data_IF_901953206406
#
_entry.id   IF_901953206406
#
_cell.length_a   1.000
_cell.length_b   1.000
_cell.length_c   1.000
_cell.angle_alpha   90.00
_cell.angle_beta   90.00
_cell.angle_gamma   90.00
#
_symmetry.space_group_name_H-M   'P 1'
#
loop_
_entity.id
_entity.type
_entity.pdbx_description
1 polymer ?
#
# COMPACT_ATOMS: atom_id res chain seq x y z
N UNK A 1 -10.74 -0.65 13.55
CA UNK A 1 -9.28 -1.68 12.98
C UNK A 1 -9.28 -1.48 10.96
N UNK A 2 -8.04 -1.46 10.76
CA UNK A 2 -8.09 -1.20 9.46
C UNK A 2 -6.72 -2.21 8.69
N UNK A 3 -6.65 -2.35 7.30
CA UNK A 3 -5.83 -2.83 7.08
C UNK A 3 -5.55 -4.54 6.73
N UNK A 4 -5.27 -5.37 7.05
CA UNK A 4 -4.89 -6.65 6.60
C UNK A 4 -5.84 -7.40 7.61
N UNK A 5 -5.61 -6.52 8.93
CA UNK A 5 -6.41 -7.17 10.03
C UNK A 5 -7.66 -6.93 10.12
N UNK A 6 -8.33 -6.21 8.89
CA UNK A 6 -9.91 -5.99 8.94
C UNK A 6 -10.70 -6.60 7.39
N UNK A 7 -10.00 -7.36 7.01
CA UNK A 7 -10.10 -7.88 5.84
C UNK A 7 -9.50 -9.89 5.68
N UNK A 8 -10.47 -10.31 4.51
CA UNK A 8 -9.86 -11.51 4.50
C UNK A 8 -8.66 -12.11 4.23
N UNK A 9 -7.59 -11.67 4.34
CA UNK A 9 -5.81 -11.70 4.55
C UNK A 9 -5.46 -11.92 5.90
N UNK A 10 -6.16 -11.45 7.00
CA UNK A 10 -5.43 -11.87 8.32
C UNK A 10 -5.16 -13.09 8.78
N UNK A 11 -3.50 -13.30 8.87
CA UNK A 11 -3.12 -14.84 9.40
C UNK A 11 -2.80 -14.42 10.63
N UNK A 12 -3.46 -15.14 11.92
CA UNK A 12 -2.88 -15.32 13.34
C UNK A 12 -1.51 -15.70 13.27
N UNK A 13 -0.80 -14.84 14.03
CA UNK A 13 0.46 -14.84 14.35
C UNK A 13 1.49 -14.02 13.06
N UNK A 14 0.56 -13.80 12.17
CA UNK A 14 2.24 -13.26 10.76
C UNK A 14 1.00 -11.87 10.58
N UNK A 15 0.41 -11.44 11.08
CA UNK A 15 -0.66 -10.37 10.61
C UNK A 15 -0.53 -9.60 11.89
N UNK A 16 0.16 -8.30 11.57
CA UNK A 16 0.19 -7.28 12.80
C UNK A 16 -1.66 -6.78 12.92
N UNK A 17 -2.52 -6.35 13.79
CA UNK A 17 -3.59 -5.58 14.16
C UNK A 17 -3.06 -4.19 14.10
N UNK A 18 -4.03 -3.55 12.91
CA UNK A 18 -3.55 -1.70 12.86
C UNK A 18 -5.30 -1.38 12.90
N UNK A 19 -4.91 -0.66 14.15
CA UNK A 19 -6.06 0.16 14.44
C UNK A 19 -5.61 1.97 14.46
N UNK A 20 -6.88 2.40 13.88
CA UNK A 20 -7.13 3.87 13.95
C UNK A 20 -7.84 4.16 14.98
N UNK A 21 -7.36 5.35 15.63
CA UNK A 21 -8.19 5.93 16.82
C UNK A 21 -8.26 7.21 16.92
N UNK A 22 -9.14 7.16 16.67
CA UNK A 22 -10.21 8.93 16.30
C UNK A 22 -10.66 9.68 17.92
N UNK A 23 -9.96 10.95 17.50
CA UNK A 23 -9.88 11.42 19.49
C UNK A 23 -10.66 12.84 19.25
N UNK A 24 -10.68 13.38 20.02
CA UNK A 24 -11.01 15.14 20.20
C UNK A 24 -9.46 15.80 20.22
N UNK A 25 -9.77 17.19 19.99
CA UNK A 25 -8.45 17.82 20.32
C UNK A 25 -7.82 17.78 21.65
N UNK A 26 -8.95 17.76 22.55
CA UNK A 26 -8.36 17.53 24.25
C UNK A 26 -7.84 16.17 23.99
N UNK A 27 -8.36 15.52 23.63
CA UNK A 27 -8.16 13.54 23.78
C UNK A 27 -6.61 13.69 22.90
N UNK A 28 -6.78 14.31 21.92
CA UNK A 28 -5.40 14.06 21.48
C UNK A 28 -3.39 15.18 21.92
N UNK A 29 -4.35 16.05 23.29
CA UNK A 29 -3.44 16.87 23.92
C UNK A 29 -2.52 15.86 25.15
N UNK A 30 -3.60 14.93 25.53
CA UNK A 30 -3.46 13.95 26.73
C UNK A 30 -2.85 12.74 26.13
N UNK A 31 -2.49 12.34 24.74
CA UNK A 31 -1.84 11.48 23.99
C UNK A 31 -0.76 10.56 24.84
N UNK A 32 -0.04 11.19 25.70
CA UNK A 32 0.81 10.18 26.77
C UNK A 32 -0.04 9.22 27.69
N UNK A 33 -1.73 9.32 28.06
CA UNK A 33 -2.14 8.66 28.46
C UNK A 33 -2.54 7.35 28.02
N UNK A 34 -2.35 7.25 27.10
CA UNK A 34 -2.29 6.23 26.02
C UNK A 34 -1.29 5.06 26.18
N UNK A 35 0.31 5.70 26.51
CA UNK A 35 1.22 4.27 26.81
C UNK A 35 0.93 3.32 27.26
N UNK A 36 0.42 3.25 28.65
CA UNK A 36 0.33 2.22 29.16
C UNK A 36 -0.49 1.10 28.45
N UNK A 37 -1.89 1.65 27.63
CA UNK A 37 -2.75 0.63 27.15
C UNK A 37 -1.81 -0.10 25.51
N UNK A 38 -1.13 1.23 25.05
CA UNK A 38 -0.56 0.68 23.56
C UNK A 38 0.84 -0.34 24.10
N UNK A 39 1.55 0.50 25.52
CA UNK A 39 2.55 -1.22 25.40
C UNK A 39 2.40 -2.50 25.97
N UNK A 40 0.74 -2.40 26.53
CA UNK A 40 -0.12 -3.44 26.44
C UNK A 40 -0.61 -4.47 25.27
N UNK A 41 -0.79 -3.39 24.39
CA UNK A 41 -1.09 -3.64 22.89
C UNK A 41 -0.11 -4.61 21.86
N UNK A 42 1.02 -3.81 22.06
CA UNK A 42 2.32 -4.36 21.51
C UNK A 42 2.48 -5.32 21.79
N UNK A 43 2.43 -6.09 23.02
CA UNK A 43 2.58 -7.76 23.54
C UNK A 43 1.84 -8.21 22.86
N UNK A 44 0.54 -8.46 22.05
CA UNK A 44 -0.71 -8.55 21.91
C UNK A 44 -0.53 -8.66 19.97
N UNK A 45 0.49 -8.38 19.44
CA UNK A 45 0.76 -8.05 18.06
C UNK A 45 -0.61 -7.22 17.73
N UNK A 46 -0.43 -5.73 18.15
CA UNK A 46 -0.83 -4.92 18.17
C UNK A 46 -0.15 -3.93 17.92
N UNK A 47 -0.05 -3.15 16.56
CA UNK A 47 0.65 -2.21 16.21
C UNK A 47 0.71 -0.97 17.06
N UNK A 48 1.15 -0.04 17.18
CA UNK A 48 1.29 1.26 18.09
C UNK A 48 -0.07 1.83 16.94
N UNK A 49 -1.22 2.10 17.43
CA UNK A 49 -2.39 3.03 16.68
C UNK A 49 -1.51 4.49 16.45
N UNK A 50 -3.02 4.79 15.11
CA UNK A 50 -2.50 5.85 14.90
C UNK A 50 -3.90 6.75 15.19
N UNK A 51 -3.20 7.74 16.12
CA UNK A 51 -4.34 8.55 16.62
C UNK A 51 -4.66 9.79 15.87
N UNK A 52 -5.73 10.03 15.52
CA UNK A 52 -6.17 11.79 14.58
C UNK A 52 -7.28 11.59 15.43
N UNK A 53 -7.38 13.18 15.19
CA UNK A 53 -8.85 14.16 15.05
C UNK A 53 -9.65 14.34 13.71
N UNK A 54 -10.88 14.48 13.77
CA UNK A 54 -11.68 14.08 12.34
C UNK A 54 -11.38 15.41 11.59
N UNK A 55 -10.97 16.24 11.85
CA UNK A 55 -10.24 17.57 11.34
C UNK A 55 -8.95 17.67 10.54
N UNK A 56 -8.05 16.37 11.39
CA UNK A 56 -6.72 16.19 10.60
C UNK A 56 -7.29 15.20 9.53
N UNK A 57 -7.57 14.21 9.83
CA UNK A 57 -8.72 13.51 8.66
C UNK A 57 -8.74 14.06 7.42
N UNK A 58 -9.76 14.92 7.57
CA UNK A 58 -10.48 15.75 7.34
C UNK A 58 -9.61 16.78 6.09
N UNK A 59 -8.96 17.29 6.58
CA UNK A 59 -7.84 18.25 6.12
C UNK A 59 -6.53 17.60 5.56
N UNK A 60 -6.53 16.65 5.58
CA UNK A 60 -5.13 15.43 5.41
C UNK A 60 -5.86 14.72 3.82
N UNK A 61 -6.99 14.93 3.38
CA UNK A 61 -7.31 13.89 2.56
C UNK A 61 -6.46 14.31 1.21
N UNK A 62 -6.31 15.50 0.60
CA UNK A 62 -5.79 15.74 -0.59
C UNK A 62 -3.92 15.42 -0.73
N UNK A 63 -3.46 15.36 0.52
CA UNK A 63 -2.45 14.79 1.04
C UNK A 63 -1.85 13.70 0.82
N UNK A 64 -2.53 12.70 1.60
CA UNK A 64 -2.61 11.05 2.07
C UNK A 64 -4.09 10.21 1.62
N UNK A 65 -4.76 10.32 -0.04
CA UNK A 65 -5.89 9.85 -0.24
C UNK A 65 -5.43 8.34 -0.90
N UNK A 66 -4.26 7.78 -0.97
CA UNK A 66 -4.00 6.58 -1.40
C UNK A 66 -4.05 5.83 0.63
N UNK A 67 -3.84 6.10 1.36
CA UNK A 67 -3.70 5.56 2.58
C UNK A 67 -5.07 5.88 2.95
N UNK A 68 -5.81 6.77 2.92
CA UNK A 68 -7.74 6.90 3.47
C UNK A 68 -8.34 6.06 2.40
N UNK A 69 -7.50 5.49 1.18
CA UNK A 69 -8.50 5.40 -0.14
C UNK A 69 -8.17 3.93 1.12
N UNK A 70 -7.12 3.19 0.79
CA UNK A 70 -6.98 1.86 1.42
C UNK A 70 -7.83 1.62 2.70
N UNK A 71 -7.69 2.40 3.58
CA UNK A 71 -8.38 2.20 5.04
C UNK A 71 -9.93 2.59 4.65
N UNK A 72 -10.66 3.61 4.30
CA UNK A 72 -11.85 3.05 3.52
C UNK A 72 -12.71 2.12 3.25
N UNK A 73 -11.29 1.31 2.50
CA UNK A 73 -11.70 0.17 1.71
C UNK A 73 -11.53 -1.22 2.74
N UNK A 74 -10.77 -1.19 3.75
CA UNK A 74 -10.31 -2.78 4.00
C UNK A 74 -10.38 -1.92 5.88
N UNK A 75 -11.67 -1.68 6.29
CA UNK A 75 -11.72 -1.00 7.94
C UNK A 75 -12.97 -2.12 8.62
N UNK A 76 -13.09 -2.08 9.95
CA UNK A 76 -14.64 -2.42 10.34
C UNK A 76 -14.12 -1.21 11.60
N UNK A 77 -15.17 -0.71 11.92
CA UNK A 77 -15.61 0.19 13.03
C UNK A 77 -16.26 -0.46 13.91
N UNK A 78 -14.74 -1.06 14.41
CA UNK A 78 -15.11 -1.79 16.30
C UNK A 78 -15.86 -0.71 17.58
N UNK A 79 -15.40 0.42 17.36
CA UNK A 79 -16.28 1.10 18.42
C UNK A 79 -16.36 2.63 17.63
N UNK A 80 -17.90 3.15 18.47
CA UNK A 80 -18.46 4.60 18.01
C UNK A 80 -18.38 4.22 16.48
N UNK A 81 -18.30 5.86 15.71
CA UNK A 81 -18.89 6.14 14.36
C UNK A 81 -18.13 5.65 13.46
N UNK A 82 -18.56 5.29 12.23
CA UNK A 82 -17.65 4.84 11.07
C UNK A 82 -17.34 6.15 10.37
N UNK A 83 -16.48 6.79 10.86
CA UNK A 83 -16.19 8.20 9.93
C UNK A 83 -14.91 7.62 9.08
N UNK A 84 -14.57 6.41 8.73
CA UNK A 84 -14.34 6.38 7.26
C UNK A 84 -14.93 5.61 6.30
N UNK A 85 -15.97 5.73 6.54
CA UNK A 85 -17.04 5.34 5.33
C UNK A 85 -17.65 6.20 4.88
N UNK A 86 -17.48 7.32 5.42
CA UNK A 86 -18.08 8.85 4.90
C UNK A 86 -16.94 9.71 4.31
N UNK A 87 -15.93 8.87 4.07
CA UNK A 87 -14.54 9.82 3.45
C UNK A 87 -14.79 9.81 2.03
N UNK A 88 -14.69 11.16 1.12
CA UNK A 88 -14.85 11.13 -0.17
C UNK A 88 -13.70 11.81 -0.57
N UNK A 89 -12.99 11.01 -1.34
CA UNK A 89 -11.38 10.83 -1.81
C UNK A 89 -11.34 11.29 -3.57
N UNK A 90 -10.82 12.66 -3.50
CA UNK A 90 -10.93 13.54 -4.73
C UNK A 90 -10.16 12.71 -5.60
N UNK A 91 -10.35 12.38 -7.06
CA UNK A 91 -9.51 11.31 -7.92
C UNK A 91 -8.37 12.22 -8.16
N UNK A 92 -8.11 13.83 -8.32
CA UNK A 92 -7.02 14.46 -8.53
C UNK A 92 -6.15 14.07 -8.26
N UNK A 93 -6.39 14.81 -6.65
CA UNK A 93 -5.40 14.49 -5.27
C UNK A 93 -4.67 12.74 -5.34
N UNK A 94 -5.66 11.81 -5.85
CA UNK A 94 -5.24 10.43 -5.71
C UNK A 94 -4.40 10.24 -6.96
N UNK A 95 -4.66 11.05 -7.85
CA UNK A 95 -3.65 10.76 -9.34
C UNK A 95 -2.41 11.50 -8.95
N UNK A 96 -2.97 12.43 -8.46
CA UNK A 96 -1.17 13.34 -7.94
C UNK A 96 -0.12 12.50 -7.06
N UNK A 97 -1.61 11.90 -6.17
CA UNK A 97 -0.44 11.01 -5.23
C UNK A 97 0.38 9.77 -5.70
N UNK A 98 -0.82 9.51 -6.75
CA UNK A 98 -0.30 7.70 -7.63
C UNK A 98 1.14 8.37 -8.07
N UNK A 99 1.36 9.40 -8.90
CA UNK A 99 2.13 9.60 -9.62
C UNK A 99 3.03 9.98 -9.30
N UNK A 100 3.47 10.53 -8.09
CA UNK A 100 4.44 11.01 -7.12
C UNK A 100 5.24 9.87 -6.39
N UNK A 101 4.17 9.16 -5.97
CA UNK A 101 4.63 7.74 -4.97
C UNK A 101 5.53 6.88 -6.12
N UNK A 102 5.01 7.02 -7.25
CA UNK A 102 5.35 5.92 -8.39
C UNK A 102 6.89 6.17 -8.92
N UNK A 103 6.96 7.46 -9.52
CA UNK A 103 8.00 8.43 -9.45
C UNK A 103 9.13 8.44 -8.29
N UNK A 104 8.32 8.79 -7.32
CA UNK A 104 9.85 8.27 -6.18
C UNK A 104 10.27 6.96 -5.73
N UNK A 105 9.08 6.45 -5.49
CA UNK A 105 9.92 4.82 -5.83
C UNK A 105 10.69 4.18 -6.83
N UNK A 106 10.59 4.10 -7.97
CA UNK A 106 11.48 3.83 -8.75
C UNK A 106 12.74 4.62 -8.59
N UNK A 107 13.12 5.82 -8.42
CA UNK A 107 14.41 6.16 -8.22
C UNK A 107 14.71 5.58 -6.78
N UNK A 108 14.27 5.80 -5.86
CA UNK A 108 15.01 4.39 -4.42
C UNK A 108 15.03 3.58 -4.83
N UNK A 109 14.21 2.65 -5.98
CA UNK A 109 14.11 1.14 -6.37
C UNK A 109 15.82 1.32 -6.79
N UNK A 110 15.88 2.13 -8.11
CA UNK A 110 17.35 2.27 -8.79
C UNK A 110 18.77 2.96 -7.55
N UNK A 111 18.31 3.43 -6.79
CA UNK A 111 19.15 3.44 -5.73
C UNK A 111 19.72 2.51 -5.07
N UNK A 112 18.64 1.81 -4.40
CA UNK A 112 18.67 0.70 -3.74
C UNK A 112 19.17 -1.25 -4.82
N UNK A 113 18.88 -1.06 -5.69
CA UNK A 113 19.45 -1.96 -6.00
C UNK A 113 20.60 -1.62 -6.73
N UNK A 114 21.78 -0.95 -6.69
CA UNK A 114 23.07 -0.59 -6.81
C UNK A 114 23.77 -1.09 -5.10
N UNK A 115 23.21 -0.82 -4.20
CA UNK A 115 23.24 -0.97 -2.67
C UNK A 115 23.25 -2.77 -2.55
N UNK A 116 22.71 -3.64 -3.05
CA UNK A 116 22.60 -4.84 -3.19
C UNK A 116 24.18 -5.20 -4.18
N UNK A 117 24.90 -4.83 -4.33
CA UNK A 117 26.04 -4.98 -5.14
C UNK A 117 25.76 -6.54 -5.69
N UNK A 118 24.82 -6.72 -6.17
CA UNK A 118 24.50 -7.52 -6.94
C UNK A 118 24.33 -9.27 -5.85
N UNK A 119 24.19 -8.95 -4.54
CA UNK A 119 23.78 -10.22 -3.59
C UNK A 119 22.32 -10.61 -3.79
N UNK A 120 22.20 -11.41 -4.17
CA UNK A 120 21.02 -12.38 -4.19
C UNK A 120 19.85 -11.88 -2.98
N UNK A 121 20.43 -11.90 -1.81
CA UNK A 121 19.22 -11.87 -0.74
C UNK A 121 18.93 -10.40 -0.49
N UNK A 122 19.74 -9.75 -0.92
CA UNK A 122 19.53 -7.91 -0.68
C UNK A 122 18.61 -8.17 -1.78
N UNK A 123 18.79 -8.45 -2.99
CA UNK A 123 18.26 -8.12 -4.60
C UNK A 123 16.86 -8.42 -3.94
N UNK A 124 16.45 -9.73 -3.43
CA UNK A 124 14.98 -10.72 -2.60
C UNK A 124 14.33 -9.63 -1.73
N UNK A 125 15.31 -9.13 -1.00
CA UNK A 125 14.87 -8.24 0.23
C UNK A 125 14.43 -7.09 -0.10
N UNK A 126 15.11 -6.28 -1.21
CA UNK A 126 13.90 -5.01 -1.93
C UNK A 126 12.91 -5.42 -2.59
N UNK A 127 12.89 -6.64 -3.39
CA UNK A 127 11.63 -6.95 -3.87
C UNK A 127 10.67 -7.18 -2.90
N UNK A 128 10.73 -7.57 -1.71
CA UNK A 128 9.48 -7.91 -0.61
C UNK A 128 9.35 -6.40 -0.31
N UNK A 129 10.55 -5.77 -0.06
CA UNK A 129 9.75 -4.56 0.64
C UNK A 129 9.21 -3.12 -0.16
N UNK A 130 9.62 -3.58 -1.65
CA UNK A 130 8.97 -2.20 -1.61
C UNK A 130 7.77 -2.96 -2.70
N UNK A 131 7.32 -4.13 -2.93
CA UNK A 131 6.18 -4.56 -3.57
C UNK A 131 4.93 -4.17 -2.77
N UNK A 132 4.89 -3.89 -1.79
CA UNK A 132 2.97 -3.79 -0.66
C UNK A 132 3.21 -2.40 -1.42
N UNK A 133 4.04 -1.33 -1.48
CA UNK A 133 3.64 0.28 -2.06
C UNK A 133 2.98 -0.28 -3.55
N UNK A 134 3.56 -0.67 -4.46
CA UNK A 134 3.19 -0.79 -5.87
C UNK A 134 1.59 -1.40 -5.89
N UNK A 135 1.81 -2.89 -4.90
CA UNK A 135 0.32 -3.24 -4.49
C UNK A 135 -0.63 -2.19 -3.76
N UNK A 136 -0.61 -1.17 -3.05
CA UNK A 136 -1.28 -0.30 -2.82
C UNK A 136 -1.37 1.00 -3.88
N UNK A 137 -0.47 1.17 -4.89
CA UNK A 137 -0.60 2.35 -5.95
C UNK A 137 -1.79 1.66 -7.21
N UNK A 138 -1.74 0.10 -7.01
CA UNK A 138 -2.55 -0.64 -8.00
C UNK A 138 -3.88 -0.18 -8.01
N UNK A 139 -4.61 -0.43 -6.45
CA UNK A 139 -5.82 0.01 -6.15
C UNK A 139 -6.08 1.11 -6.17
N UNK A 140 -5.20 2.02 -6.24
CA UNK A 140 -5.49 3.77 -6.19
C UNK A 140 -5.81 3.19 -7.86
N UNK A 141 -4.80 3.24 -8.91
CA UNK A 141 -5.50 3.27 -10.23
C UNK A 141 -6.15 2.52 -10.69
N UNK A 142 -6.86 1.40 -9.98
CA UNK A 142 -7.82 0.40 -10.45
C UNK A 142 -9.19 0.90 -9.95
N UNK A 143 -9.17 1.86 -8.75
CA UNK A 143 -10.35 2.92 -8.00
C UNK A 143 -10.68 4.26 -9.24
N UNK A 144 -9.03 4.88 -9.61
CA UNK A 144 -9.35 5.86 -10.17
C UNK A 144 -10.05 5.34 -12.07
N UNK A 145 -9.57 4.01 -12.64
CA UNK A 145 -10.29 3.73 -13.56
C UNK A 145 -12.22 3.10 -13.46
N UNK A 146 -12.65 3.55 -12.37
CA UNK A 146 -14.11 2.78 -11.67
C UNK A 146 -13.61 1.43 -12.10
N UNK A 147 -12.47 0.51 -11.59
CA UNK A 147 -12.82 -0.87 -11.64
C UNK A 147 -12.99 -1.18 -10.31
N UNK A 148 -13.06 -2.37 -10.50
CA UNK A 148 -13.54 -3.29 -8.94
C UNK A 148 -11.75 -3.52 -8.71
N UNK A 149 -11.95 -3.39 -6.91
CA UNK A 149 -10.99 -3.53 -6.48
C UNK A 149 -10.83 -5.39 -5.98
N UNK A 150 -9.97 -6.12 -6.09
CA UNK A 150 -9.83 -7.44 -5.67
C UNK A 150 -9.87 -7.69 -4.37
N UNK A 151 -10.16 -8.23 -3.35
CA UNK A 151 -9.11 -8.72 -2.31
C UNK A 151 -7.80 -9.17 -2.76
N UNK A 152 -7.48 -10.14 -3.27
CA UNK A 152 -6.42 -10.82 -3.40
C UNK A 152 -5.46 -10.21 -4.70
N UNK A 153 -3.66 -10.54 -3.72
CA UNK A 153 -2.89 -9.69 -4.26
C UNK A 153 -2.37 -10.00 -5.52
N UNK A 154 -3.07 -11.39 -5.97
CA UNK A 154 -2.38 -11.78 -7.57
C UNK A 154 -3.64 -11.26 -8.49
N UNK A 155 -4.78 -11.36 -7.89
CA UNK A 155 -6.01 -10.53 -8.48
C UNK A 155 -6.04 -9.28 -9.49
N UNK A 156 -5.43 -7.82 -7.87
CA UNK A 156 -4.71 -6.83 -8.03
C UNK A 156 -3.90 -6.75 -9.33
N UNK A 157 -2.72 -8.01 -9.24
CA UNK A 157 -2.07 -7.67 -10.12
C UNK A 157 -2.77 -7.69 -12.12
N UNK A 158 -3.53 -8.58 -11.71
CA UNK A 158 -3.92 -9.52 -12.92
C UNK A 158 -4.96 -8.10 -13.57
N UNK A 159 -5.58 -7.47 -12.56
CA UNK A 159 -6.74 -6.61 -12.97
C UNK A 159 -5.80 -5.37 -13.22
N UNK A 160 -5.23 -5.40 -12.53
CA UNK A 160 -4.42 -3.82 -13.00
C UNK A 160 -3.39 -3.81 -14.48
N UNK A 161 -2.87 -5.23 -14.92
CA UNK A 161 -2.30 -5.62 -15.79
C UNK A 161 -3.34 -5.44 -17.12
N UNK A 162 -4.45 -6.05 -17.15
CA UNK A 162 -5.58 -5.92 -17.92
C UNK A 162 -6.20 -4.35 -18.33
N UNK A 163 -5.59 -3.65 -16.97
CA UNK A 163 -6.40 -2.12 -17.34
C UNK A 163 -5.29 -1.20 -17.89
N UNK A 164 -4.16 -1.28 -17.32
CA UNK A 164 -2.83 -0.70 -17.93
C UNK A 164 -2.07 -1.12 -18.74
N UNK A 165 -2.11 -2.25 -18.76
CA UNK A 165 -0.84 -2.64 -19.83
C UNK A 165 0.59 -3.18 -19.12
N UNK A 166 0.25 -3.59 -17.88
CA UNK A 166 1.39 -3.88 -17.49
C UNK A 166 1.71 -5.60 -17.23
N UNK A 167 3.04 -5.68 -17.42
CA UNK A 167 3.50 -7.04 -17.31
C UNK A 167 3.21 -8.43 -16.27
N UNK A 168 1.68 -8.45 -16.16
CA UNK A 168 1.35 -9.55 -14.83
C UNK A 168 2.37 -10.28 -13.94
N UNK A 169 3.16 -11.47 -14.98
CA UNK A 169 4.13 -12.22 -14.76
C UNK A 169 5.03 -11.40 -14.13
N UNK A 170 5.33 -10.81 -14.16
CA UNK A 170 6.71 -9.74 -13.36
C UNK A 170 6.51 -9.70 -11.95
N UNK A 171 5.43 -9.33 -11.94
CA UNK A 171 4.23 -8.47 -10.35
C UNK A 171 4.19 -10.07 -9.66
N UNK A 172 3.72 -11.41 -10.60
CA UNK A 172 3.56 -12.64 -10.07
C UNK A 172 4.84 -12.94 -9.31
N UNK A 173 5.59 -13.27 -10.39
CA UNK A 173 7.06 -13.81 -9.51
C UNK A 173 7.70 -12.76 -8.59
N UNK A 174 7.34 -11.81 -8.33
CA UNK A 174 7.63 -11.09 -7.19
C UNK A 174 6.96 -11.11 -6.11
N UNK A 175 5.90 -11.50 -6.25
CA UNK A 175 4.85 -11.96 -5.13
C UNK A 175 5.61 -13.25 -4.66
N UNK A 176 5.62 -14.30 -5.52
CA UNK A 176 6.73 -15.41 -5.03
C UNK A 176 7.50 -15.45 -4.57
N UNK A 177 8.77 -14.48 -4.97
CA UNK A 177 9.66 -14.12 -4.09
C UNK A 177 9.20 -13.68 -2.61
N UNK A 178 8.16 -12.48 -2.40
CA UNK A 178 7.79 -12.49 -1.08
C UNK A 178 7.28 -12.98 -0.71
N UNK A 179 7.11 -14.21 -1.11
CA UNK A 179 6.21 -15.85 -0.14
C UNK A 179 7.10 -16.54 0.27
N UNK A 180 8.29 -16.15 -0.83
CA UNK A 180 9.07 -17.45 -0.68
C UNK A 180 8.46 -18.99 -1.27
N UNK A 181 7.99 -18.78 -2.57
CA UNK A 181 7.53 -19.94 -3.47
C UNK A 181 8.04 -19.80 -4.51
N UNK A 182 9.38 -19.07 -4.67
CA UNK A 182 9.90 -18.87 -6.30
C UNK A 182 10.88 -20.20 -5.57
N UNK A 183 11.53 -20.62 -6.82
CA UNK A 183 12.76 -21.10 -7.44
C UNK A 183 13.61 -20.76 -8.09
N UNK A 184 13.94 -19.63 -7.96
CA UNK A 184 14.62 -18.66 -8.76
C UNK A 184 16.33 -18.70 -8.39
N UNK A 185 17.10 -19.09 -9.47
CA UNK A 185 18.34 -18.57 -9.37
C UNK A 185 19.11 -17.16 -8.80
N UNK A 186 20.27 -16.73 -8.42
CA UNK A 186 21.01 -15.27 -8.32
C UNK A 186 20.87 -14.80 -9.82
N UNK A 187 20.54 -15.54 -10.75
CA UNK A 187 20.52 -14.49 -12.02
C UNK A 187 19.21 -14.34 -12.32
N UNK A 188 18.01 -15.23 -12.04
CA UNK A 188 16.58 -15.41 -12.47
C UNK A 188 16.55 -13.69 -11.55
N UNK A 189 16.54 -13.59 -10.04
CA UNK A 189 16.43 -12.99 -9.33
C UNK A 189 16.58 -11.41 -9.90
N UNK A 190 17.82 -11.52 -10.46
CA UNK A 190 18.51 -10.22 -10.90
C UNK A 190 17.51 -9.80 -11.99
N UNK A 191 17.20 -10.84 -13.08
CA UNK A 191 16.30 -10.49 -14.03
C UNK A 191 15.15 -9.96 -13.87
N UNK A 192 14.45 -11.32 -12.81
CA UNK A 192 12.94 -10.68 -12.31
C UNK A 192 13.02 -9.11 -12.04
N UNK A 193 14.07 -8.78 -11.39
CA UNK A 193 14.06 -7.01 -11.21
C UNK A 193 14.39 -6.03 -11.58
N UNK A 194 15.30 -6.49 -12.81
CA UNK A 194 15.65 -5.61 -14.00
C UNK A 194 14.18 -5.66 -15.14
N UNK A 195 13.12 -6.20 -15.00
CA UNK A 195 11.78 -6.91 -15.74
C UNK A 195 10.97 -6.20 -14.69
N UNK A 196 10.97 -6.17 -13.72
CA UNK A 196 10.05 -5.22 -12.94
C UNK A 196 10.26 -3.48 -12.42
N UNK A 197 11.22 -2.93 -12.80
CA UNK A 197 11.90 -1.68 -12.75
C UNK A 197 11.43 -1.12 -14.28
N UNK A 198 11.44 -2.43 -15.58
CA UNK A 198 10.88 -1.95 -16.86
C UNK A 198 9.27 -1.47 -16.33
N UNK A 199 8.61 -2.30 -15.86
CA UNK A 199 7.54 -2.75 -16.06
C UNK A 199 6.83 -0.98 -14.79
N UNK A 200 7.79 -1.04 -14.00
CA UNK A 200 7.02 0.37 -12.99
C UNK A 200 7.35 1.52 -13.91
N UNK A 201 8.59 2.18 -14.48
CA UNK A 201 8.65 2.95 -15.56
C UNK A 201 7.88 3.30 -16.84
N UNK A 202 7.61 1.93 -17.30
CA UNK A 202 6.71 1.89 -18.21
C UNK A 202 5.31 1.99 -17.57
N UNK A 203 4.65 1.85 -16.83
CA UNK A 203 3.43 2.23 -15.89
C UNK A 203 3.26 4.09 -15.38
N UNK A 204 4.84 4.28 -15.09
CA UNK A 204 4.92 6.03 -14.44
C UNK A 204 4.65 6.62 -16.16
N UNK A 205 5.24 6.55 -17.49
CA UNK A 205 5.14 7.01 -18.69
C UNK A 205 3.56 6.53 -19.19
N UNK A 206 2.60 5.75 -18.64
CA UNK A 206 1.48 5.70 -19.00
C UNK A 206 0.29 6.56 -17.84
N UNK A 207 0.80 6.41 -16.96
CA UNK A 207 -0.20 7.18 -15.84
C UNK A 207 0.11 8.66 -16.46
N UNK A 208 1.01 9.16 -16.69
CA UNK A 208 1.39 10.45 -16.85
C UNK A 208 -0.09 11.17 -18.38
N UNK A 209 0.47 9.95 -19.42
CA UNK A 209 -0.60 10.06 -20.56
C UNK A 209 -1.99 10.15 -20.40
N UNK A 210 -2.63 9.36 -19.02
CA UNK A 210 -3.82 8.44 -18.98
C UNK A 210 -4.54 10.03 -18.56
N UNK A 211 -5.79 10.76 -19.18
CA UNK A 211 -6.67 11.58 -18.97
C UNK A 211 -8.26 10.44 -18.01
N UNK A 212 -7.71 11.03 -17.07
CA UNK A 212 -8.54 10.54 -15.85
C UNK A 212 -9.95 11.23 -15.88
N UNK A 213 -11.02 10.96 -16.87
CA UNK A 213 -12.16 11.34 -16.85
C UNK A 213 -12.57 12.37 -15.38
N UNK A 214 -12.66 13.46 -15.06
CA UNK A 214 -13.67 14.14 -14.26
C UNK A 214 -14.62 14.42 -14.63
N UNK A 215 -15.21 13.37 -13.61
CA UNK A 215 -16.69 13.80 -13.40
C UNK A 215 -16.98 14.28 -12.02
#
# INVERSE_FOLDING_TARGET
LYGSGAGHHYIPGKSDLNFLVILTDKGLEDLEKAMPVVAKWRKSNVTTPLFMTRDYICSSLDAYPIEFLDMKQNHVAVYGEDVLAGLEINREHLRLQVERELRGKILLLRKRFLETEGKEKEARKLIRDSLPAFLSAFRALLWLLGRDIPGDRREIVAATAAAVGVAAEVFIDCLDIREGKDHFSKADVTAVFRKYLGEIDGLCRRIDKMAFLST
#
